data_IF_407672676090
#
_entry.id   IF_407672676090
#
_cell.length_a   1.000
_cell.length_b   1.000
_cell.length_c   1.000
_cell.angle_alpha   90.00
_cell.angle_beta   90.00
_cell.angle_gamma   90.00
#
_symmetry.space_group_name_H-M   'P 1'
#
loop_
_entity.id
_entity.type
_entity.pdbx_description
1 polymer ?
#
# COMPACT_ATOMS: atom_id res chain seq x y z
N UNK A 1 -8.23 -17.16 12.73
CA UNK A 1 -8.26 -16.83 11.05
C UNK A 1 -9.38 -15.81 10.89
N UNK A 2 -10.50 -15.93 11.52
CA UNK A 2 -11.82 -15.26 11.42
C UNK A 2 -11.51 -13.13 11.37
N UNK A 3 -10.81 -13.15 12.52
CA UNK A 3 -10.20 -11.84 13.26
C UNK A 3 -9.38 -10.87 12.07
N UNK A 4 -8.47 -11.51 11.46
CA UNK A 4 -7.72 -11.46 10.26
C UNK A 4 -8.14 -11.37 9.18
N UNK A 5 -9.20 -12.08 8.91
CA UNK A 5 -10.23 -11.53 7.44
C UNK A 5 -10.95 -10.30 8.23
N UNK A 6 -11.66 -9.98 9.01
CA UNK A 6 -12.30 -8.65 10.13
C UNK A 6 -11.31 -7.70 10.03
N UNK A 7 -10.11 -8.18 10.39
CA UNK A 7 -9.22 -6.79 10.27
C UNK A 7 -8.89 -6.20 9.09
N UNK A 8 -8.14 -6.90 7.84
CA UNK A 8 -8.50 -6.68 7.20
C UNK A 8 -9.42 -6.21 5.49
N UNK A 9 -10.64 -6.74 6.15
CA UNK A 9 -11.99 -6.19 5.34
C UNK A 9 -12.63 -4.68 6.11
N UNK A 10 -11.94 -4.75 6.93
CA UNK A 10 -11.87 -3.03 7.80
C UNK A 10 -10.86 -2.31 7.06
N UNK A 11 -9.96 -2.60 7.04
CA UNK A 11 -9.01 -2.15 6.31
C UNK A 11 -8.95 -1.60 5.04
N UNK A 12 -9.26 -2.89 4.24
CA UNK A 12 -9.79 -2.48 2.60
C UNK A 12 -11.46 -2.32 2.40
N UNK A 13 -12.41 -1.83 3.10
CA UNK A 13 -13.67 -1.45 3.01
C UNK A 13 -13.58 -0.07 3.43
N UNK A 14 -13.03 0.24 4.73
CA UNK A 14 -13.60 0.90 5.49
C UNK A 14 -12.77 2.43 5.74
N UNK A 15 -11.44 1.83 5.89
CA UNK A 15 -10.59 2.66 5.83
C UNK A 15 -9.60 3.50 4.66
N UNK A 16 -9.88 2.53 3.55
CA UNK A 16 -9.79 3.12 2.45
C UNK A 16 -10.74 3.94 1.45
N UNK A 17 -12.02 3.50 2.09
CA UNK A 17 -13.27 4.09 1.20
C UNK A 17 -13.04 4.80 0.38
N UNK A 18 -12.36 5.55 0.57
CA UNK A 18 -12.33 7.37 0.25
C UNK A 18 -11.51 7.54 -1.16
N UNK A 19 -10.87 5.98 -1.53
CA UNK A 19 -10.21 6.32 -2.88
C UNK A 19 -10.01 4.92 -3.51
N UNK A 20 -10.22 3.79 -2.46
CA UNK A 20 -9.85 2.60 -2.66
C UNK A 20 -8.62 2.13 -3.00
N UNK A 21 -7.43 2.77 -1.61
CA UNK A 21 -6.63 2.94 -1.81
C UNK A 21 -5.85 3.07 -0.56
N UNK A 22 -5.02 2.39 0.43
CA UNK A 22 -4.30 2.12 1.75
C UNK A 22 -4.23 4.02 2.30
N UNK A 23 -5.18 4.10 3.54
CA UNK A 23 -5.08 5.23 4.12
C UNK A 23 -3.14 6.17 4.62
N UNK A 24 -3.79 7.17 3.67
CA UNK A 24 -2.61 8.16 4.47
C UNK A 24 -2.87 9.24 4.75
N UNK A 25 -2.83 9.73 6.41
CA UNK A 25 -3.15 11.12 6.61
C UNK A 25 -2.24 12.14 7.03
N UNK A 26 -1.24 11.57 8.06
CA UNK A 26 0.10 12.99 8.07
C UNK A 26 0.77 12.21 9.03
N UNK A 27 2.05 12.95 8.73
CA UNK A 27 3.34 12.43 9.68
C UNK A 27 3.93 11.17 9.23
N UNK A 28 5.39 11.46 9.34
CA UNK A 28 6.68 10.27 8.89
C UNK A 28 6.07 8.98 9.42
N UNK A 29 5.33 8.76 10.25
CA UNK A 29 5.30 7.24 11.11
C UNK A 29 4.43 6.50 10.53
N UNK A 30 2.94 7.25 9.61
CA UNK A 30 2.00 6.96 9.21
C UNK A 30 3.14 6.29 7.51
N UNK A 31 3.81 6.69 7.40
CA UNK A 31 4.25 5.82 5.81
C UNK A 31 5.24 5.08 6.40
N UNK A 32 5.40 3.78 7.05
CA UNK A 32 5.54 2.76 7.24
C UNK A 32 4.29 2.05 7.23
N UNK A 33 3.40 2.28 7.35
CA UNK A 33 1.76 1.09 7.63
C UNK A 33 1.44 0.69 6.53
N UNK A 34 1.72 0.93 5.31
CA UNK A 34 1.77 0.38 4.33
C UNK A 34 2.64 -1.04 4.30
N UNK A 35 3.68 -0.63 4.11
CA UNK A 35 4.95 -1.57 4.55
C UNK A 35 4.79 -2.65 5.28
N UNK A 36 4.32 -2.32 6.76
CA UNK A 36 3.82 -3.20 8.00
C UNK A 36 2.57 -3.81 7.23
N UNK A 37 1.70 -3.34 6.90
CA UNK A 37 0.52 -4.35 6.80
C UNK A 37 0.68 -5.17 4.83
N UNK A 38 1.38 -4.62 4.28
CA UNK A 38 1.84 -5.25 3.52
C UNK A 38 1.93 -7.39 4.07
N UNK A 39 3.61 -6.87 4.71
CA UNK A 39 4.25 -8.05 5.20
C UNK A 39 3.41 -9.10 5.95
N UNK A 40 2.01 -8.95 6.87
CA UNK A 40 1.35 -9.25 7.60
C UNK A 40 0.03 -9.92 6.72
N UNK A 41 -0.21 -8.95 5.56
CA UNK A 41 -1.47 -9.30 4.58
C UNK A 41 -1.21 -10.51 3.36
N UNK A 42 -0.08 -10.91 3.27
CA UNK A 42 0.88 -11.71 2.59
C UNK A 42 0.86 -13.07 3.02
N UNK A 43 1.04 -13.12 4.19
CA UNK A 43 0.64 -14.03 4.98
C UNK A 43 -1.03 -14.90 5.11
N UNK A 44 -1.77 -13.85 4.91
CA UNK A 44 -3.18 -14.37 5.38
C UNK A 44 -3.51 -14.00 3.78
N UNK A 45 -2.53 -13.62 2.37
CA UNK A 45 -3.06 -13.87 1.11
C UNK A 45 -2.40 -15.42 0.92
N UNK A 46 -1.24 -15.73 0.98
CA UNK A 46 -0.47 -16.37 0.63
C UNK A 46 -0.33 -17.99 1.26
N UNK A 47 -0.28 -17.93 2.78
CA UNK A 47 -0.68 -19.13 3.64
C UNK A 47 -1.93 -19.57 4.32
N UNK A 48 -2.53 -18.53 4.37
CA UNK A 48 -4.07 -18.80 4.37
C UNK A 48 -5.45 -18.72 3.23
N UNK A 49 -4.62 -18.56 2.40
CA UNK A 49 -5.51 -18.89 0.85
C UNK A 49 -6.59 -17.32 0.59
N UNK A 50 -6.14 -16.35 1.22
CA UNK A 50 -7.43 -15.56 1.05
C UNK A 50 -7.15 -14.30 0.04
N UNK A 51 -7.22 -15.27 -1.28
CA UNK A 51 -6.60 -14.03 -2.69
C UNK A 51 -7.72 -13.09 -2.48
N UNK A 52 -9.10 -12.69 -2.40
CA UNK A 52 -10.03 -12.11 -2.60
C UNK A 52 -8.99 -10.56 -2.46
N UNK A 53 -8.07 -10.55 -1.15
CA UNK A 53 -7.58 -9.16 -1.67
C UNK A 53 -6.23 -8.62 -2.69
N UNK A 54 -6.17 -9.52 -3.36
CA UNK A 54 -4.88 -9.48 -4.55
C UNK A 54 -5.17 -8.70 -5.57
N UNK A 55 -6.98 -8.11 -5.72
CA UNK A 55 -7.49 -6.91 -6.49
C UNK A 55 -6.94 -5.74 -6.37
N UNK A 56 -7.21 -5.36 -4.83
CA UNK A 56 -6.73 -4.11 -4.05
C UNK A 56 -5.47 -3.51 -3.97
N UNK A 57 -4.78 -5.05 -3.26
CA UNK A 57 -3.22 -4.65 -3.10
C UNK A 57 -2.61 -4.38 -4.33
N UNK A 58 -3.38 -4.76 -5.61
CA UNK A 58 -2.34 -4.52 -7.06
C UNK A 58 -2.78 -3.59 -7.36
N UNK A 59 -4.03 -2.74 -6.91
CA UNK A 59 -4.52 -1.79 -7.59
C UNK A 59 -3.43 -0.55 -6.63
N UNK A 60 -3.25 -0.54 -5.54
CA UNK A 60 -2.29 0.14 -4.87
C UNK A 60 -0.81 0.03 -5.42
N UNK A 61 -0.23 -1.01 -6.30
CA UNK A 61 0.76 -0.93 -6.88
C UNK A 61 0.11 -0.35 -8.03
N UNK A 62 -0.30 -0.31 -8.95
CA UNK A 62 -0.60 0.53 -10.03
C UNK A 62 -0.60 1.70 -9.80
N UNK A 63 -1.39 2.34 -9.06
CA UNK A 63 -1.65 3.13 -9.10
C UNK A 63 -0.52 4.66 -8.28
N UNK A 64 -0.35 4.06 -6.98
CA UNK A 64 1.30 4.49 -6.16
C UNK A 64 2.53 4.16 -7.06
N UNK A 65 2.90 3.25 -8.15
CA UNK A 65 3.68 3.55 -8.93
C UNK A 65 3.59 4.34 -10.15
N UNK A 66 2.01 4.66 -10.53
CA UNK A 66 2.15 5.51 -11.44
C UNK A 66 2.26 6.82 -11.51
N UNK A 67 2.02 6.98 -9.73
CA UNK A 67 2.16 8.56 -9.21
C UNK A 67 3.62 8.72 -8.90
N UNK A 68 4.33 8.05 -8.46
CA UNK A 68 5.33 8.34 -8.49
C UNK A 68 6.29 9.39 -8.70
N UNK A 69 7.31 9.55 -8.29
CA UNK A 69 8.44 10.42 -9.02
C UNK A 69 9.05 9.88 -10.00
N UNK A 70 8.75 10.29 -11.12
CA UNK A 70 9.35 9.50 -12.73
C UNK A 70 10.57 9.84 -12.87
N UNK A 71 11.26 10.83 -11.97
CA UNK A 71 12.43 10.96 -12.08
C UNK A 71 13.93 10.47 -11.43
N UNK A 72 13.45 10.16 -10.21
CA UNK A 72 14.09 9.43 -9.33
C UNK A 72 13.70 8.30 -8.87
N UNK A 73 12.41 7.67 -9.41
CA UNK A 73 11.61 6.34 -9.19
C UNK A 73 11.33 6.41 -7.93
N UNK A 74 10.64 7.55 -7.03
CA UNK A 74 10.86 7.40 -5.53
C UNK A 74 8.89 7.80 -5.31
N UNK A 75 8.61 6.54 -4.76
CA UNK A 75 6.66 6.68 -4.14
C UNK A 75 6.80 7.65 -2.99
N UNK A 76 5.02 8.34 -3.26
CA UNK A 76 4.86 8.73 -1.70
C UNK A 76 3.86 8.47 -0.70
N UNK A 77 3.54 9.03 -0.13
CA UNK A 77 2.50 8.05 0.86
C UNK A 77 1.11 8.67 0.51
N UNK A 78 0.91 9.32 -0.27
CA UNK A 78 -0.72 9.81 -1.07
C UNK A 78 -0.61 9.35 -2.35
N UNK A 79 -1.22 7.79 -2.46
CA UNK A 79 -0.78 7.46 -3.41
C UNK A 79 -1.66 7.76 -4.67
N UNK A 80 -2.92 8.21 -4.81
CA UNK A 80 -3.80 9.13 -5.97
C UNK A 80 -3.20 10.38 -5.99
N UNK A 81 -2.12 11.06 -5.45
CA UNK A 81 -1.36 11.95 -6.32
C UNK A 81 -0.44 11.79 -6.73
N UNK A 82 -0.05 12.35 -8.17
CA UNK A 82 1.48 12.60 -8.45
C UNK A 82 2.32 13.39 -7.37
N UNK A 83 3.59 12.59 -7.34
CA UNK A 83 4.49 12.81 -6.22
C UNK A 83 5.58 13.98 -7.02
N UNK A 84 5.71 15.32 -6.69
CA UNK A 84 6.61 16.22 -7.37
C UNK A 84 7.86 16.06 -6.96
N UNK A 85 8.72 16.30 -8.03
CA UNK A 85 10.36 15.61 -8.22
C UNK A 85 11.23 16.35 -7.33
N UNK A 86 10.21 17.70 -6.62
CA UNK A 86 11.49 18.23 -5.59
C UNK A 86 10.91 18.04 -4.40
N UNK A 87 9.60 16.91 -4.29
CA UNK A 87 9.34 16.64 -2.88
C UNK A 87 10.17 15.50 -2.12
N UNK A 88 10.69 16.33 -0.82
CA UNK A 88 11.22 15.39 0.52
C UNK A 88 10.51 14.01 0.73
N UNK A 89 10.99 12.85 0.59
CA UNK A 89 10.31 12.08 0.90
C UNK A 89 11.44 11.25 2.07
N UNK A 90 10.72 10.70 3.13
CA UNK A 90 11.91 9.95 4.18
C UNK A 90 10.90 8.28 3.70
N UNK A 91 12.28 7.69 4.57
CA UNK A 91 12.39 6.53 3.70
C UNK A 91 10.93 5.61 4.28
N UNK A 92 10.05 6.09 5.41
CA UNK A 92 8.70 5.08 5.42
C UNK A 92 7.89 5.93 4.44
N UNK A 93 7.43 6.35 4.44
CA UNK A 93 6.66 7.35 3.41
C UNK A 93 7.30 6.22 2.09
N UNK A 94 8.55 6.36 1.67
CA UNK A 94 9.14 6.05 0.21
C UNK A 94 8.61 4.20 0.42
N UNK A 95 8.61 3.63 1.21
CA UNK A 95 8.96 2.23 1.70
C UNK A 95 7.34 1.15 1.26
N UNK A 96 6.13 1.94 1.10
CA UNK A 96 4.98 1.31 0.97
C UNK A 96 4.34 0.49 -0.04
N UNK A 97 5.02 1.66 -1.38
CA UNK A 97 4.58 0.72 -2.23
C UNK A 97 5.63 -0.42 -2.90
N UNK A 98 7.07 0.09 -3.09
CA UNK A 98 8.20 -1.35 -2.74
C UNK A 98 7.91 -2.33 -2.20
N UNK A 99 7.59 -2.58 -1.07
CA UNK A 99 7.00 -3.27 -0.10
C UNK A 99 5.81 -4.29 -0.73
N UNK A 100 5.07 -3.56 -0.75
CA UNK A 100 3.47 -4.22 -2.10
C UNK A 100 4.31 -4.84 -3.29
N UNK A 101 5.23 -4.18 -3.96
CA UNK A 101 5.62 -4.71 -5.23
C UNK A 101 6.26 -6.33 -5.00
N UNK A 102 7.36 -5.87 -3.96
CA UNK A 102 8.42 -7.46 -3.57
C UNK A 102 7.24 -8.07 -2.93
N UNK A 103 6.26 -8.06 -2.51
CA UNK A 103 5.31 -9.31 -1.78
C UNK A 103 4.30 -9.80 -2.84
N UNK A 104 3.59 -8.97 -3.32
CA UNK A 104 2.61 -9.26 -4.42
C UNK A 104 2.66 -9.05 -6.21
N UNK A 105 4.11 -9.17 -6.33
CA UNK A 105 4.49 -9.26 -7.88
C UNK A 105 3.45 -9.11 -8.96
N UNK A 106 2.99 -8.00 -9.94
CA UNK A 106 2.97 -8.64 -11.26
C UNK A 106 2.94 -9.66 -12.31
N UNK A 107 2.21 -10.74 -12.23
CA UNK A 107 1.81 -11.92 -13.12
C UNK A 107 2.09 -11.42 -14.51
#
# INVERSE_FOLDING_TARGET
MDNAILGTDYTVNEMSAAHNLLPFESGIEQGIYTAIFAQYVAMLVYDCGQTQYLPFLKRNIEVGWSNRDKTRNICGGEYEKALPADAVVDSYTASGIPALMLLFPAN
#
